data_IF_587034835854
#
_entry.id   IF_587034835854
#
_cell.length_a   1.000
_cell.length_b   1.000
_cell.length_c   1.000
_cell.angle_alpha   90.00
_cell.angle_beta   90.00
_cell.angle_gamma   90.00
#
_symmetry.space_group_name_H-M   'P 1'
#
loop_
_entity.id
_entity.type
_entity.pdbx_description
1 polymer ?
#
# COMPACT_ATOMS: atom_id res chain seq x y z
N UNK A 1 25.74 31.83 50.16
CA UNK A 1 25.65 30.58 49.54
C UNK A 1 24.25 30.86 48.54
N UNK A 2 24.73 30.96 47.85
CA UNK A 2 24.10 31.43 46.31
C UNK A 2 23.12 30.42 46.01
N UNK A 3 21.29 29.96 45.84
CA UNK A 3 20.50 28.92 45.47
C UNK A 3 20.97 29.23 44.22
N UNK A 4 21.07 27.48 43.25
CA UNK A 4 21.44 27.38 41.98
C UNK A 4 20.38 26.67 42.30
N UNK A 5 19.47 27.63 40.97
CA UNK A 5 18.04 27.30 40.26
C UNK A 5 18.46 26.06 39.57
N UNK A 6 17.78 25.56 39.51
CA UNK A 6 17.34 24.08 38.61
C UNK A 6 16.40 24.34 37.52
N UNK A 7 17.33 25.05 36.30
CA UNK A 7 16.38 24.98 34.95
C UNK A 7 15.38 23.56 34.09
N UNK A 8 14.93 22.96 34.46
CA UNK A 8 13.93 22.06 33.72
C UNK A 8 14.00 22.40 32.86
N UNK A 9 14.40 21.76 31.21
CA UNK A 9 14.24 22.17 30.06
C UNK A 9 13.46 20.89 29.83
N UNK A 10 12.24 21.75 29.87
CA UNK A 10 10.90 20.63 29.00
C UNK A 10 11.08 19.81 27.56
N UNK A 11 11.72 19.32 27.08
CA UNK A 11 11.39 19.09 25.93
C UNK A 11 10.52 18.57 25.27
N UNK A 12 9.78 19.34 24.67
CA UNK A 12 8.56 19.48 23.54
C UNK A 12 8.80 18.53 22.98
N UNK A 13 8.40 16.49 23.23
CA UNK A 13 8.44 16.07 21.84
C UNK A 13 7.78 16.37 21.19
N UNK A 14 8.78 16.32 19.67
CA UNK A 14 7.91 16.56 18.20
C UNK A 14 7.15 15.55 18.05
N UNK A 15 5.91 15.88 18.36
CA UNK A 15 4.41 15.18 17.11
C UNK A 15 4.82 14.77 16.18
N UNK A 16 4.45 13.43 15.92
CA UNK A 16 4.22 12.57 14.80
C UNK A 16 3.18 13.15 13.97
N UNK A 17 3.85 13.81 12.84
CA UNK A 17 2.65 15.21 11.86
C UNK A 17 2.48 14.39 10.69
N UNK A 18 1.91 13.52 9.84
CA UNK A 18 1.58 12.96 8.98
C UNK A 18 1.48 14.54 8.08
N UNK A 19 1.97 14.56 6.63
CA UNK A 19 1.60 15.50 5.83
C UNK A 19 -0.04 15.32 4.58
N UNK A 20 -0.56 14.25 5.04
CA UNK A 20 -1.11 13.31 4.55
C UNK A 20 -2.37 12.54 5.52
N UNK A 21 -3.30 13.00 5.72
CA UNK A 21 -4.45 11.69 6.02
C UNK A 21 -5.43 11.54 5.97
N UNK A 22 -5.85 9.93 5.31
CA UNK A 22 -7.09 9.38 4.60
C UNK A 22 -7.48 8.78 5.52
N UNK A 23 -8.29 8.79 6.64
CA UNK A 23 -8.60 8.13 7.64
C UNK A 23 -10.54 7.78 7.59
N UNK A 24 -10.62 8.69 6.91
CA UNK A 24 -12.46 8.94 6.66
C UNK A 24 -13.43 9.20 7.37
N UNK A 25 -12.47 10.09 8.50
CA UNK A 25 -13.12 11.03 9.47
C UNK A 25 -14.39 12.07 9.20
N UNK A 26 -13.65 12.36 7.97
CA UNK A 26 -14.92 13.26 7.41
C UNK A 26 -16.05 13.02 7.10
N UNK A 27 -16.10 11.76 7.28
CA UNK A 27 -17.28 10.29 6.50
C UNK A 27 -18.16 10.40 5.03
N UNK A 28 -16.75 10.78 4.49
CA UNK A 28 -17.04 10.56 2.77
C UNK A 28 -15.19 10.20 2.31
N UNK A 29 -15.90 10.52 1.00
CA UNK A 29 -14.43 9.69 0.52
C UNK A 29 -12.89 11.01 0.02
N UNK A 30 -13.63 12.73 0.72
CA UNK A 30 -13.12 13.50 0.30
C UNK A 30 -12.19 14.07 0.87
N UNK A 31 -10.83 12.99 1.77
CA UNK A 31 -9.75 13.17 1.65
C UNK A 31 -8.77 12.38 0.50
N UNK A 32 -9.26 11.68 -0.26
CA UNK A 32 -8.37 11.26 -1.56
C UNK A 32 -8.82 12.39 -2.74
N UNK A 33 -8.30 12.01 -3.36
CA UNK A 33 -8.15 12.84 -4.77
C UNK A 33 -8.90 12.19 -5.61
N UNK A 34 -9.16 10.79 -6.23
CA UNK A 34 -10.24 10.34 -6.94
C UNK A 34 -10.18 8.24 -6.13
N UNK A 35 -11.46 8.28 -6.87
CA UNK A 35 -11.80 7.11 -6.70
C UNK A 35 -12.54 6.06 -8.08
N UNK A 36 -11.95 5.04 -8.21
CA UNK A 36 -12.29 4.26 -8.99
C UNK A 36 -13.51 3.35 -8.58
N UNK A 37 -14.65 3.49 -9.82
CA UNK A 37 -15.82 2.29 -9.30
C UNK A 37 -16.21 2.65 -7.53
N UNK A 38 -16.41 4.08 -7.73
CA UNK A 38 -16.24 4.70 -6.16
C UNK A 38 -17.93 4.64 -5.41
N UNK A 39 -19.25 3.71 -6.41
CA UNK A 39 -20.26 3.36 -6.18
C UNK A 39 -20.05 1.89 -5.01
N UNK A 40 -18.92 1.33 -5.35
CA UNK A 40 -18.76 0.47 -4.41
C UNK A 40 -18.15 0.10 -3.26
N UNK A 41 -17.77 1.73 -3.00
CA UNK A 41 -16.92 2.32 -1.66
C UNK A 41 -17.95 3.09 -1.05
N UNK A 42 -17.85 2.58 0.22
CA UNK A 42 -18.74 3.16 1.97
C UNK A 42 -17.97 3.38 2.89
N UNK A 43 -18.63 4.56 3.44
CA UNK A 43 -17.57 5.00 4.91
C UNK A 43 -18.21 4.25 6.25
N UNK A 44 -17.83 3.39 6.45
CA UNK A 44 -18.79 2.21 7.74
C UNK A 44 -18.17 3.04 9.03
N UNK A 45 -18.98 2.45 10.11
CA UNK A 45 -18.06 2.46 11.40
C UNK A 45 -18.04 1.08 12.70
N UNK A 46 -18.08 -0.01 11.19
CA UNK A 46 -17.69 -1.75 12.83
C UNK A 46 -16.97 -2.28 11.24
N UNK A 47 -15.57 -2.96 10.91
CA UNK A 47 -14.90 -3.07 12.21
C UNK A 47 -14.03 -1.62 11.52
N UNK A 48 -13.43 -0.35 12.47
CA UNK A 48 -12.88 0.35 12.59
C UNK A 48 -11.57 0.37 13.23
N UNK A 49 -10.61 0.84 13.29
CA UNK A 49 -8.77 0.90 13.57
C UNK A 49 -8.80 2.05 14.44
N UNK A 50 -8.91 2.82 13.79
CA UNK A 50 -8.93 3.87 14.93
C UNK A 50 -9.96 5.36 14.54
N UNK A 51 -10.40 6.20 15.47
CA UNK A 51 -11.62 7.15 15.46
C UNK A 51 -12.58 6.40 15.72
N UNK A 52 -13.12 6.95 14.63
CA UNK A 52 -15.08 6.12 14.70
C UNK A 52 -15.23 5.61 13.09
N UNK A 53 -14.65 5.85 12.28
CA UNK A 53 -14.81 5.41 10.25
C UNK A 53 -13.89 4.83 10.00
N UNK A 54 -14.11 4.20 9.00
CA UNK A 54 -13.09 3.43 7.94
C UNK A 54 -13.80 3.39 6.59
N UNK A 55 -13.19 2.97 5.30
CA UNK A 55 -13.71 2.75 4.42
C UNK A 55 -13.32 1.37 3.93
N UNK A 56 -15.09 0.79 3.76
CA UNK A 56 -15.09 -0.25 2.93
C UNK A 56 -14.96 -0.79 1.45
N UNK A 57 -14.50 -1.19 0.76
CA UNK A 57 -13.95 -1.77 -0.21
C UNK A 57 -14.89 -3.04 -1.05
N UNK A 58 -15.50 -2.85 -1.94
CA UNK A 58 -16.16 -4.06 -1.92
C UNK A 58 -15.59 -4.64 -3.73
N UNK A 59 -15.69 -5.84 -4.12
CA UNK A 59 -15.14 -5.86 -5.57
C UNK A 59 -15.96 -6.77 -5.72
N UNK A 60 -16.72 -6.18 -7.25
CA UNK A 60 -17.94 -6.92 -7.33
C UNK A 60 -17.10 -7.16 -9.37
N UNK A 61 -17.95 -8.09 -10.27
CA UNK A 61 -17.43 -8.31 -11.53
C UNK A 61 -18.19 -7.02 -12.45
N UNK A 62 -18.80 -6.70 -11.86
CA UNK A 62 -19.45 -5.23 -12.46
C UNK A 62 -18.29 -3.83 -12.27
N UNK A 63 -18.10 -3.64 -11.78
CA UNK A 63 -16.63 -2.84 -11.04
C UNK A 63 -14.97 -3.08 -12.18
N UNK A 64 -15.68 -2.39 -13.76
CA UNK A 64 -15.02 -2.94 -14.87
C UNK A 64 -14.27 -1.40 -14.95
N UNK A 65 -13.14 -1.90 -15.62
CA UNK A 65 -12.25 -0.22 -15.97
C UNK A 65 -12.63 -0.38 -17.47
N UNK A 66 -13.01 1.17 -18.10
CA UNK A 66 -13.51 1.05 -19.17
C UNK A 66 -11.85 0.81 -19.82
N UNK A 67 -12.02 -0.23 -21.20
CA UNK A 67 -10.93 -0.77 -21.99
C UNK A 67 -10.08 -1.25 -22.19
N UNK A 68 -10.03 -1.95 -21.07
CA UNK A 68 -8.85 -3.01 -20.85
C UNK A 68 -9.71 -4.07 -19.69
N UNK A 69 -10.87 -4.08 -19.61
CA UNK A 69 -11.38 -5.27 -18.44
C UNK A 69 -11.67 -5.48 -17.11
N UNK A 70 -9.90 -5.14 -16.38
CA UNK A 70 -9.70 -4.78 -15.46
C UNK A 70 -10.71 -4.61 -14.68
N UNK A 71 -10.69 -5.65 -13.36
CA UNK A 71 -11.80 -5.31 -12.12
C UNK A 71 -10.93 -4.69 -11.22
N UNK A 72 -11.61 -3.52 -10.73
CA UNK A 72 -10.85 -2.42 -9.77
C UNK A 72 -12.13 -1.80 -9.09
N UNK A 73 -11.77 -1.35 -7.99
CA UNK A 73 -12.30 -0.43 -6.99
C UNK A 73 -11.04 0.10 -5.52
N UNK A 74 -11.31 1.36 -6.33
CA UNK A 74 -9.79 1.71 -5.57
C UNK A 74 -10.13 3.11 -5.37
N UNK A 75 -8.93 3.58 -4.47
CA UNK A 75 -8.82 4.92 -3.99
C UNK A 75 -7.56 5.34 -4.16
N UNK A 76 -7.33 6.82 -4.74
CA UNK A 76 -6.11 7.22 -4.95
C UNK A 76 -5.44 8.37 -4.40
N UNK A 77 -4.28 8.58 -4.00
CA UNK A 77 -3.33 9.35 -3.38
C UNK A 77 -2.60 10.05 -4.04
N UNK A 78 -2.38 11.29 -4.96
CA UNK A 78 -1.21 12.21 -5.65
C UNK A 78 -0.60 13.04 -4.28
N UNK A 79 0.11 12.77 -4.46
CA UNK A 79 1.52 13.39 -3.25
C UNK A 79 1.56 14.52 -3.96
N UNK A 80 1.89 15.94 -3.37
CA UNK A 80 2.57 17.41 -4.21
C UNK A 80 4.04 16.35 -5.07
N UNK A 81 4.02 17.09 -6.34
CA UNK A 81 5.03 16.51 -7.62
C UNK A 81 6.35 16.40 -7.11
N UNK A 82 6.64 17.35 -6.28
CA UNK A 82 7.94 17.43 -4.94
C UNK A 82 8.65 16.05 -4.35
N UNK A 83 7.50 15.82 -4.05
CA UNK A 83 7.30 14.59 -2.96
C UNK A 83 7.92 13.04 -3.53
N UNK A 84 7.65 12.98 -5.20
CA UNK A 84 8.16 11.87 -5.64
C UNK A 84 8.98 11.85 -6.74
N UNK A 85 9.39 13.36 -6.62
CA UNK A 85 10.86 13.70 -7.96
C UNK A 85 11.93 12.85 -7.57
N UNK A 86 12.66 12.72 -8.66
CA UNK A 86 14.29 12.01 -8.68
C UNK A 86 15.07 12.55 -7.20
N UNK A 87 15.58 11.83 -6.51
CA UNK A 87 16.25 11.13 -5.10
C UNK A 87 15.03 12.05 -3.96
N UNK A 88 14.16 12.25 -3.89
CA UNK A 88 12.94 12.21 -2.89
C UNK A 88 12.78 11.09 -2.01
N UNK A 89 12.40 11.06 -0.76
CA UNK A 89 11.90 10.15 0.37
C UNK A 89 10.55 10.69 0.78
N UNK A 90 9.64 9.34 0.55
CA UNK A 90 8.46 9.74 1.20
C UNK A 90 8.30 8.37 1.64
N UNK A 91 8.11 8.29 3.01
CA UNK A 91 7.09 7.44 3.92
C UNK A 91 5.56 7.63 3.56
N UNK A 92 5.15 6.32 3.20
CA UNK A 92 3.66 6.25 3.41
C UNK A 92 2.93 4.56 4.18
N UNK A 93 2.09 4.71 4.69
CA UNK A 93 1.55 3.50 5.21
C UNK A 93 -0.04 3.58 5.43
N UNK A 94 -0.59 2.53 5.58
CA UNK A 94 -2.09 2.18 5.71
C UNK A 94 -2.38 1.03 6.09
N UNK A 95 -3.13 0.95 7.05
CA UNK A 95 -3.91 -0.03 7.54
C UNK A 95 -5.38 -1.07 6.76
N UNK A 96 -5.07 -1.89 6.87
CA UNK A 96 -6.39 -3.31 6.20
C UNK A 96 -7.05 -3.73 6.96
N UNK A 97 -8.19 -4.57 6.32
CA UNK A 97 -8.32 -5.47 7.15
C UNK A 97 -9.54 -6.34 5.87
N UNK A 98 -9.08 -7.51 6.56
CA UNK A 98 -9.82 -8.91 5.49
C UNK A 98 -11.01 -9.25 5.80
N UNK A 99 -12.02 -9.23 5.99
CA UNK A 99 -13.15 -10.30 7.05
C UNK A 99 -13.29 -11.37 6.70
N UNK A 100 -12.94 -12.18 5.54
CA UNK A 100 -12.46 -13.30 4.93
C UNK A 100 -11.14 -13.51 3.83
N UNK A 101 -10.70 -14.69 3.78
CA UNK A 101 -9.42 -14.77 2.73
C UNK A 101 -10.01 -14.54 1.57
N UNK A 102 -8.82 -13.96 0.83
CA UNK A 102 -9.21 -13.78 -0.60
C UNK A 102 -9.24 -14.88 -1.42
N UNK A 103 -9.67 -14.95 -2.65
CA UNK A 103 -9.79 -15.89 -3.49
C UNK A 103 -7.58 -16.46 -4.03
N UNK A 104 -7.70 -17.45 -4.27
CA UNK A 104 -6.38 -17.44 -5.09
C UNK A 104 -5.94 -17.40 -5.87
N UNK A 105 -7.08 -17.42 -6.90
CA UNK A 105 -7.10 -17.19 -8.41
C UNK A 105 -8.48 -16.51 -8.76
N UNK A 106 -8.51 -15.19 -9.33
CA UNK A 106 -7.15 -14.74 -9.65
C UNK A 106 -6.58 -13.70 -8.49
N UNK A 107 -4.72 -13.65 -8.45
CA UNK A 107 -4.37 -12.88 -7.45
C UNK A 107 -5.08 -11.66 -7.03
N UNK A 108 -4.96 -10.97 -6.49
CA UNK A 108 -5.78 -9.64 -6.18
C UNK A 108 -4.43 -8.58 -5.65
N UNK A 109 -4.34 -7.10 -6.01
CA UNK A 109 -3.70 -5.95 -5.84
C UNK A 109 -4.10 -5.75 -4.90
N UNK A 110 -3.62 -4.89 -3.75
CA UNK A 110 -4.10 -4.42 -2.61
C UNK A 110 -4.11 -2.95 -2.31
N UNK A 111 -2.50 -2.63 -3.31
CA UNK A 111 -1.83 -1.45 -3.03
C UNK A 111 -0.79 -1.25 -3.83
N UNK A 112 -0.50 -0.47 -4.94
CA UNK A 112 0.51 -0.20 -5.50
C UNK A 112 0.57 1.16 -5.95
N UNK A 113 1.98 1.84 -6.79
CA UNK A 113 2.44 2.90 -7.20
C UNK A 113 2.46 2.91 -8.72
N UNK A 114 2.28 4.30 -9.43
CA UNK A 114 1.97 4.11 -10.53
C UNK A 114 2.45 5.47 -11.24
N UNK A 115 3.24 5.60 -12.50
CA UNK A 115 3.29 7.14 -12.83
C UNK A 115 2.23 7.54 -13.54
N UNK A 116 1.46 8.76 -12.74
CA UNK A 116 0.81 10.00 -13.17
C UNK A 116 0.98 10.17 -14.84
N UNK A 117 -0.58 9.78 -15.73
CA UNK A 117 -0.33 9.83 -17.00
C UNK A 117 0.33 9.28 -17.98
N UNK A 118 1.23 8.58 -17.23
CA UNK A 118 1.54 7.18 -18.35
C UNK A 118 1.53 5.95 -17.75
N UNK A 119 0.81 5.52 -16.58
CA UNK A 119 0.35 4.70 -15.66
C UNK A 119 1.19 3.28 -15.63
N UNK A 120 2.43 3.88 -15.82
CA UNK A 120 3.76 2.68 -15.47
C UNK A 120 3.72 2.25 -13.66
N UNK A 121 3.07 0.76 -13.77
CA UNK A 121 3.47 0.83 -12.16
C UNK A 121 4.45 0.41 -11.87
N UNK A 122 5.23 0.70 -10.48
CA UNK A 122 6.80 0.49 -9.99
C UNK A 122 6.33 -0.02 -9.11
N UNK A 123 5.65 -0.76 -8.08
CA UNK A 123 5.59 -1.48 -6.74
C UNK A 123 4.17 -1.77 -6.70
N UNK A 124 4.09 -3.11 -5.81
CA UNK A 124 2.67 -3.69 -5.73
C UNK A 124 2.53 -4.55 -4.13
N UNK A 125 1.39 -4.91 -3.35
CA UNK A 125 1.27 -5.37 -2.70
C UNK A 125 0.10 -6.30 -3.25
N UNK A 126 0.29 -7.84 -3.52
CA UNK A 126 -0.90 -9.06 -4.10
C UNK A 126 -0.98 -9.62 -2.75
N UNK A 127 -2.25 -10.08 -2.60
CA UNK A 127 -2.41 -11.39 -1.78
C UNK A 127 -3.72 -12.35 -2.89
N UNK A 128 -2.95 -13.05 -2.03
CA UNK A 128 -3.42 -14.53 -2.83
C UNK A 128 -3.90 -15.56 -1.70
N UNK A 129 -5.21 -15.83 -1.40
CA UNK A 129 -5.42 -16.59 0.03
C UNK A 129 -5.52 -15.99 1.07
N UNK A 130 -4.58 -16.17 1.81
CA UNK A 130 -4.15 -15.51 3.55
C UNK A 130 -2.18 -15.15 2.93
N UNK A 131 -2.01 -15.26 2.06
CA UNK A 131 -0.30 -15.15 1.69
C UNK A 131 -0.35 -13.74 0.67
N UNK A 132 0.90 -12.68 1.13
CA UNK A 132 0.87 -11.64 0.89
C UNK A 132 2.16 -11.29 -0.08
N UNK A 133 2.53 -10.51 -0.99
CA UNK A 133 3.83 -10.41 -1.36
C UNK A 133 4.17 -8.52 -1.44
N UNK A 134 5.36 -8.35 -1.36
CA UNK A 134 5.89 -7.04 -2.23
C UNK A 134 6.60 -7.12 -3.38
N UNK A 135 6.38 -6.86 -4.56
CA UNK A 135 7.45 -6.51 -5.19
C UNK A 135 7.21 -5.72 -5.91
N UNK A 136 8.61 -4.98 -7.22
CA UNK A 136 9.00 -3.83 -8.18
C UNK A 136 8.47 -3.95 -9.30
N UNK A 137 8.53 -3.42 -10.46
CA UNK A 137 8.24 -3.78 -11.37
C UNK A 137 9.51 -3.74 -11.97
N UNK A 138 9.97 -2.47 -11.67
CA UNK A 138 11.35 -1.72 -12.81
C UNK A 138 12.59 -2.20 -11.94
N UNK A 139 13.73 -2.46 -12.86
CA UNK A 139 13.50 -2.24 -14.39
C UNK A 139 13.16 -3.88 -14.51
N UNK A 140 13.20 -5.07 -13.84
CA UNK A 140 12.43 -5.91 -14.37
C UNK A 140 11.35 -6.05 -13.04
N UNK A 141 10.47 -7.36 -12.83
CA UNK A 141 9.44 -7.68 -11.88
C UNK A 141 10.91 -8.64 -10.82
N UNK A 142 10.69 -8.02 -9.94
CA UNK A 142 11.31 -8.92 -8.59
C UNK A 142 10.34 -8.78 -7.25
N UNK A 143 10.37 -9.59 -6.84
CA UNK A 143 9.61 -10.08 -5.39
C UNK A 143 10.66 -9.74 -4.68
N UNK A 144 10.53 -8.84 -3.36
CA UNK A 144 11.42 -9.00 -2.28
C UNK A 144 11.16 -9.58 -0.83
N UNK A 145 9.89 -10.06 -1.16
CA UNK A 145 9.20 -10.36 0.10
C UNK A 145 7.97 -11.14 -0.06
N UNK A 146 7.75 -11.89 0.33
CA UNK A 146 6.70 -12.73 0.50
C UNK A 146 6.60 -13.48 1.61
N UNK A 147 5.05 -13.68 2.50
CA UNK A 147 4.41 -14.26 3.71
C UNK A 147 3.55 -15.19 3.43
N UNK A 148 3.67 -16.28 4.18
CA UNK A 148 2.48 -17.92 3.99
C UNK A 148 1.36 -17.12 5.16
N UNK A 149 0.21 -17.08 4.57
CA UNK A 149 -0.74 -16.95 5.82
C UNK A 149 -0.61 -15.74 6.49
N UNK A 150 -0.03 -14.96 6.33
CA UNK A 150 0.20 -13.78 7.06
C UNK A 150 -1.02 -12.39 7.25
N UNK A 151 -1.84 -12.81 5.81
CA UNK A 151 -3.28 -11.99 6.31
C UNK A 151 -3.66 -12.72 7.10
N UNK A 152 -4.64 -12.38 7.74
CA UNK A 152 -5.16 -13.01 8.72
C UNK A 152 -6.57 -12.75 8.98
N UNK A 153 -7.48 -13.49 8.25
CA UNK A 153 -8.91 -12.81 8.22
C UNK A 153 -9.55 -12.43 9.34
N UNK A 154 -10.41 -10.94 9.84
CA UNK A 154 -10.72 -10.76 10.90
C UNK A 154 -9.88 -9.75 11.85
N UNK A 155 -8.74 -9.42 11.36
CA UNK A 155 -7.81 -9.19 12.10
C UNK A 155 -6.87 -7.99 11.00
N UNK A 156 -6.90 -6.95 11.79
CA UNK A 156 -6.21 -5.57 11.27
C UNK A 156 -4.65 -5.92 10.88
N UNK A 157 -4.34 -5.30 9.59
CA UNK A 157 -2.85 -5.49 9.17
C UNK A 157 -2.58 -3.85 9.29
N UNK A 158 -1.36 -3.75 8.90
CA UNK A 158 -0.94 -2.52 8.62
C UNK A 158 0.92 -2.70 7.97
N UNK A 159 0.56 -1.77 6.69
CA UNK A 159 1.80 -2.23 5.83
C UNK A 159 2.52 0.01 5.84
N UNK A 160 3.52 -0.40 5.72
CA UNK A 160 4.33 0.66 6.20
C UNK A 160 5.41 0.97 4.96
N UNK A 161 5.68 1.94 4.34
CA UNK A 161 6.98 1.95 3.04
C UNK A 161 8.13 3.28 3.40
N UNK A 162 9.13 3.27 2.95
CA UNK A 162 9.67 3.83 2.86
C UNK A 162 10.40 3.66 1.82
N UNK A 163 9.84 5.10 0.55
CA UNK A 163 10.22 4.86 -1.08
C UNK A 163 11.71 5.84 -0.98
N UNK A 164 12.82 5.92 -2.02
CA UNK A 164 13.56 6.70 -2.07
C UNK A 164 13.39 6.24 -3.65
N UNK A 165 13.17 7.93 -4.56
CA UNK A 165 12.61 7.67 -5.66
C UNK A 165 13.72 8.16 -7.16
N UNK A 166 14.01 7.05 -8.02
CA UNK A 166 14.65 7.03 -8.61
C UNK A 166 14.50 6.30 -9.86
N UNK A 167 14.84 7.02 -11.00
CA UNK A 167 15.10 6.08 -12.37
C UNK A 167 16.05 5.86 -12.27
N UNK A 168 17.53 5.40 -11.59
CA UNK A 168 18.50 4.29 -11.79
C UNK A 168 17.62 3.30 -10.87
N UNK A 169 17.89 2.36 -10.97
CA UNK A 169 17.87 1.27 -10.29
C UNK A 169 18.64 1.14 -9.22
N UNK A 170 20.42 1.21 -9.47
CA UNK A 170 20.81 1.12 -8.55
C UNK A 170 21.20 2.56 -7.13
N UNK A 171 20.10 3.70 -7.59
CA UNK A 171 20.01 4.47 -6.29
C UNK A 171 18.31 4.94 -5.55
N UNK A 172 17.60 4.28 -6.34
CA UNK A 172 16.13 3.81 -5.75
C UNK A 172 16.16 2.46 -4.94
N UNK A 173 15.45 2.99 -3.86
CA UNK A 173 15.54 1.99 -2.78
C UNK A 173 13.98 1.97 -1.95
N UNK A 174 13.32 0.92 -1.65
CA UNK A 174 12.45 0.73 -0.92
C UNK A 174 12.21 0.07 0.24
N UNK A 175 12.43 0.28 1.66
CA UNK A 175 11.84 -0.47 2.64
C UNK A 175 10.15 -0.73 2.90
N UNK A 176 10.28 -1.88 3.65
CA UNK A 176 8.83 -2.48 3.61
C UNK A 176 8.40 -2.71 5.11
N UNK A 177 7.78 -2.38 5.94
CA UNK A 177 7.17 -3.03 7.29
C UNK A 177 6.04 -3.84 7.09
N UNK A 178 5.82 -4.32 7.86
CA UNK A 178 4.68 -5.52 8.05
C UNK A 178 4.07 -5.61 9.10
N UNK A 179 3.13 -4.92 9.62
CA UNK A 179 3.12 -5.08 11.05
C UNK A 179 3.93 -4.95 12.22
N UNK A 180 4.66 -3.51 11.63
CA UNK A 180 5.79 -3.00 12.39
C UNK A 180 6.98 -4.10 12.38
N UNK A 181 7.22 -5.18 11.92
CA UNK A 181 8.41 -5.72 11.58
C UNK A 181 9.17 -5.30 10.18
N UNK A 182 10.06 -4.83 10.28
CA UNK A 182 11.17 -4.51 8.85
C UNK A 182 11.21 -5.99 8.16
N UNK A 183 10.50 -5.94 6.98
CA UNK A 183 10.18 -7.54 5.85
C UNK A 183 11.45 -6.91 4.48
N UNK A 184 11.48 -5.90 4.58
CA UNK A 184 12.47 -5.39 3.16
C UNK A 184 13.42 -4.20 3.73
N UNK A 185 14.75 -4.87 3.41
CA UNK A 185 15.88 -3.22 4.03
C UNK A 185 16.56 -2.97 2.45
N UNK A 186 16.03 -1.63 2.40
CA UNK A 186 16.95 -1.26 1.45
C UNK A 186 17.05 -2.37 -0.49
N UNK A 187 15.22 -2.58 -0.24
CA UNK A 187 14.89 -3.27 -1.61
C UNK A 187 15.55 -2.56 -3.00
N UNK A 188 16.59 -2.75 -3.70
CA UNK A 188 17.69 -1.68 -4.74
C UNK A 188 16.46 -2.16 -6.16
N UNK A 189 15.46 -1.04 -6.44
CA UNK A 189 14.82 -0.60 -7.76
C UNK A 189 14.65 0.65 -8.43
N UNK A 190 14.14 0.49 -9.56
CA UNK A 190 13.88 1.83 -10.16
C UNK A 190 12.78 2.00 -9.71
N UNK A 191 12.41 2.93 -8.77
CA UNK A 191 11.09 3.40 -8.07
C UNK A 191 10.16 4.25 -8.58
N UNK A 192 10.94 5.08 -10.17
CA UNK A 192 10.33 5.69 -11.21
C UNK A 192 10.35 5.73 -11.95
N UNK A 193 9.28 5.46 -12.96
CA UNK A 193 8.96 4.89 -14.49
C UNK A 193 9.98 5.84 -14.97
N UNK A 194 9.13 6.95 -14.94
CA UNK A 194 9.54 8.11 -15.36
C UNK A 194 9.64 9.35 -14.98
N UNK A 195 9.66 10.63 -15.85
CA UNK A 195 10.20 12.06 -14.96
C UNK A 195 8.45 12.75 -14.44
N UNK A 196 7.38 11.65 -14.43
CA UNK A 196 6.07 11.93 -14.37
C UNK A 196 6.01 12.18 -12.38
N UNK A 197 5.20 12.73 -11.51
CA UNK A 197 5.21 12.17 -10.60
C UNK A 197 4.23 11.06 -10.31
N UNK A 198 4.26 10.23 -9.25
CA UNK A 198 4.13 8.80 -8.78
C UNK A 198 3.25 9.26 -7.92
N UNK A 199 1.77 8.27 -7.94
CA UNK A 199 1.00 8.35 -6.43
C UNK A 199 0.48 6.93 -6.44
N UNK A 200 -0.44 6.73 -5.46
CA UNK A 200 -0.59 5.97 -4.78
C UNK A 200 -2.28 5.34 -4.98
N UNK A 201 -2.36 4.27 -5.23
CA UNK A 201 -3.63 3.31 -5.47
C UNK A 201 -4.28 2.19 -4.16
N UNK A 202 -5.00 2.00 -3.51
CA UNK A 202 -5.43 1.58 -2.53
C UNK A 202 -6.65 0.69 -2.58
N UNK A 203 -6.90 -0.26 -2.68
CA UNK A 203 -8.15 -1.22 -2.67
C UNK A 203 -8.05 -2.31 -3.19
N UNK A 204 -9.03 -2.56 -4.11
CA UNK A 204 -9.15 -4.41 -4.52
C UNK A 204 -8.83 -4.36 -6.54
N UNK A 205 -7.80 -4.60 -6.88
CA UNK A 205 -7.41 -4.95 -8.10
C UNK A 205 -7.27 -6.22 -8.91
N UNK A 206 -7.76 -6.69 -9.65
CA UNK A 206 -7.84 -7.87 -10.74
C UNK A 206 -7.71 -8.09 -12.02
N UNK A 207 -7.01 -8.35 -12.68
CA UNK A 207 -6.84 -9.19 -13.73
C UNK A 207 -8.43 -8.94 -14.59
N UNK A 208 -8.68 -8.78 -16.33
CA UNK A 208 -9.94 -8.95 -16.92
C UNK A 208 -10.15 -10.33 -16.85
N UNK A 209 -11.12 -11.04 -15.40
CA UNK A 209 -11.47 -12.39 -15.53
C UNK A 209 -12.71 -12.31 -14.78
N UNK A 210 -13.43 -13.14 -14.66
CA UNK A 210 -14.75 -13.25 -13.84
C UNK A 210 -14.49 -14.27 -12.80
N UNK A 211 -14.84 -13.65 -11.63
CA UNK A 211 -14.45 -14.59 -10.07
C UNK A 211 -16.16 -14.46 -9.61
N UNK A 212 -16.04 -15.36 -8.50
CA UNK A 212 -17.26 -16.01 -7.71
C UNK A 212 -17.16 -15.79 -6.66
N UNK A 213 -16.26 -15.03 -6.05
CA UNK A 213 -15.86 -14.25 -4.87
C UNK A 213 -16.85 -13.02 -4.82
N UNK A 214 -16.61 -12.59 -3.41
CA UNK A 214 -16.92 -10.59 -3.92
C UNK A 214 -15.81 -10.34 -2.46
N UNK A 215 -14.86 -10.32 -2.75
CA UNK A 215 -13.81 -9.79 -1.58
C UNK A 215 -13.96 -8.04 -1.48
N UNK A 216 -13.96 -8.14 0.21
CA UNK A 216 -14.30 -6.68 1.05
C UNK A 216 -12.72 -6.86 1.43
N UNK A 217 -12.69 -5.56 1.40
CA UNK A 217 -11.17 -4.94 2.51
C UNK A 217 -12.05 -3.47 2.77
N UNK A 218 -11.79 -3.47 4.19
CA UNK A 218 -12.00 -2.39 5.16
C UNK A 218 -10.46 -1.42 5.40
N UNK A 219 -10.25 -0.31 4.51
CA UNK A 219 -9.08 0.55 4.60
C UNK A 219 -9.38 1.69 5.98
N UNK A 220 -8.04 2.26 6.59
CA UNK A 220 -8.08 2.81 7.51
C UNK A 220 -6.55 3.47 7.88
N UNK A 221 -6.58 4.52 8.24
CA UNK A 221 -5.37 5.04 8.79
C UNK A 221 -4.00 4.96 7.54
N UNK A 222 -4.73 5.55 6.37
CA UNK A 222 -3.54 6.07 5.40
C UNK A 222 -2.88 6.89 5.57
N UNK A 223 -1.84 6.71 5.95
CA UNK A 223 -0.88 8.26 6.47
C UNK A 223 0.40 8.29 4.98
N UNK A 224 0.91 9.88 4.92
CA UNK A 224 1.86 10.07 4.29
C UNK A 224 2.64 10.98 5.35
N UNK A 225 3.54 10.43 5.52
CA UNK A 225 5.14 11.36 6.11
C UNK A 225 6.53 11.57 5.33
N UNK A 226 7.16 12.23 6.73
CA UNK A 226 8.61 12.82 5.81
C UNK A 226 9.12 11.68 6.66
N UNK A 227 8.99 11.36 8.26
CA UNK A 227 9.62 10.05 8.71
C UNK A 227 8.36 8.39 8.97
N UNK A 228 9.55 7.77 9.26
CA UNK A 228 9.03 6.50 10.20
C UNK A 228 8.22 6.99 11.25
N UNK A 229 8.29 7.71 12.12
CA UNK A 229 7.23 7.76 13.47
C UNK A 229 6.10 8.57 12.53
N UNK A 230 6.43 9.67 11.72
CA UNK A 230 4.92 9.89 11.18
C UNK A 230 3.68 8.65 10.26
N UNK A 231 4.31 7.45 10.01
CA UNK A 231 3.69 6.92 9.43
C UNK A 231 3.52 5.56 10.58
N UNK A 232 4.15 5.41 11.45
CA UNK A 232 3.98 4.77 12.37
C UNK A 232 3.79 3.30 12.09
N UNK A 233 5.05 2.24 11.77
CA UNK A 233 4.94 1.09 10.98
C UNK A 233 4.21 0.30 11.73
N UNK A 234 3.82 -0.08 12.91
CA UNK A 234 2.83 -0.98 13.67
C UNK A 234 1.71 -0.31 13.83
N UNK A 235 0.87 -0.99 13.86
CA UNK A 235 -0.96 -0.42 14.47
C UNK A 235 -0.80 0.37 15.51
N UNK A 236 -1.72 1.64 15.36
CA UNK A 236 -1.55 2.65 16.39
C UNK A 236 -2.53 1.43 17.32
N UNK A 237 -2.06 1.99 18.37
CA UNK A 237 -2.40 1.30 19.80
C UNK A 237 -4.08 1.81 19.73
N UNK A 238 -5.47 0.97 20.60
CA UNK A 238 -6.47 1.53 20.23
C UNK A 238 -6.71 2.67 21.42
N UNK A 239 -6.63 3.43 20.83
CA UNK A 239 -6.58 4.68 21.58
C UNK A 239 -5.80 6.17 21.04
N UNK A 240 -4.89 5.51 20.26
CA UNK A 240 -3.93 7.20 20.08
C UNK A 240 -4.41 7.76 18.46
N UNK A 241 -5.78 7.87 18.17
CA UNK A 241 -6.22 7.98 17.04
C UNK A 241 -7.55 9.39 17.22
N UNK A 242 -7.25 10.41 17.24
CA UNK A 242 -8.62 11.01 17.69
C UNK A 242 -8.42 12.52 18.33
N UNK A 243 -7.23 13.40 17.52
CA UNK A 243 -7.60 14.61 17.60
C UNK A 243 -6.62 15.56 16.44
N UNK A 244 -6.69 15.30 14.90
CA UNK A 244 -5.90 16.17 14.38
C UNK A 244 -6.84 17.54 13.40
N UNK A 245 -6.76 17.67 13.57
CA UNK A 245 -7.01 19.62 13.36
C UNK A 245 -8.12 19.50 12.15
N UNK A 246 -9.34 19.77 12.90
CA UNK A 246 -10.40 21.20 11.83
C UNK A 246 -9.65 22.57 12.55
N UNK A 247 -9.08 23.17 11.81
CA UNK A 247 -8.49 24.84 12.20
C UNK A 247 -9.94 25.82 11.70
N UNK A 248 -10.39 26.44 12.63
CA UNK A 248 -11.68 27.05 12.84
C UNK A 248 -11.43 28.10 13.55
N UNK A 249 -10.92 29.14 13.25
CA UNK A 249 -10.88 30.28 13.83
C UNK A 249 -12.03 30.75 14.29
N UNK A 250 -12.45 30.98 15.50
CA UNK A 250 -13.77 31.45 16.29
C UNK A 250 -13.12 32.67 17.43
N UNK A 251 -12.90 34.19 17.62
CA UNK A 251 -12.70 34.99 18.68
C UNK A 251 -14.03 35.10 19.35
N UNK A 252 -13.91 35.35 20.96
CA UNK A 252 -14.78 36.28 21.84
C UNK A 252 -15.92 35.08 21.97
N UNK A 253 -16.06 35.05 23.11
CA UNK A 253 -15.57 36.21 24.80
C UNK A 253 -16.83 35.27 25.29
N UNK A 254 -16.31 35.41 26.72
CA UNK A 254 -16.30 36.20 28.03
C UNK A 254 -17.60 35.76 28.95
N UNK A 255 -17.30 35.50 30.22
CA UNK A 255 -18.23 35.79 31.33
C UNK A 255 -19.34 34.66 32.42
N UNK A 256 -18.69 34.00 33.44
CA UNK A 256 -18.84 34.04 34.58
C UNK A 256 -20.46 33.42 34.81
N UNK A 257 -19.54 32.74 35.83
CA UNK A 257 -20.12 32.68 37.31
C UNK A 257 -21.06 31.27 37.82
N UNK A 258 -20.48 30.18 38.75
CA UNK A 258 -21.12 30.04 40.22
C UNK A 258 -21.93 29.04 40.07
N UNK A 259 -21.20 27.76 40.67
CA UNK A 259 -22.20 26.85 41.71
C UNK A 259 -21.22 25.89 42.37
N UNK A 260 -21.64 26.26 43.48
CA UNK A 260 -21.20 25.48 44.63
C UNK A 260 -21.75 23.87 45.11
N UNK A 261 -21.21 23.02 45.66
CA UNK A 261 -22.04 22.40 46.64
C UNK A 261 -21.79 21.00 46.43
N UNK A 262 -21.27 19.90 47.64
CA UNK A 262 -21.11 18.37 46.97
C UNK A 262 -20.09 17.46 47.60
N UNK A 263 -20.03 17.83 49.08
CA UNK A 263 -19.09 17.04 50.17
C UNK A 263 -19.73 15.22 49.77
N UNK A 264 -19.45 14.40 49.50
CA UNK A 264 -19.14 13.21 49.40
C UNK A 264 -17.88 12.46 50.46
N UNK A 265 -18.80 11.71 51.16
CA UNK A 265 -17.66 11.70 52.00
C UNK A 265 -16.79 9.94 52.57
N UNK A 266 -16.01 9.73 53.25
CA UNK A 266 -14.69 8.97 53.36
C UNK A 266 -15.10 7.75 53.71
N UNK A 267 -14.94 6.52 53.03
CA UNK A 267 -14.70 5.12 53.99
C UNK A 267 -13.35 4.50 53.69
N UNK A 268 -12.93 4.42 54.50
CA UNK A 268 -11.74 3.64 54.80
C UNK A 268 -12.12 1.82 54.40
N UNK A 269 -11.09 1.51 53.76
CA UNK A 269 -10.96 -0.64 53.42
C UNK A 269 -9.40 -0.51 53.15
N UNK A 270 -8.65 -1.08 54.25
CA UNK A 270 -7.66 -1.64 53.96
C UNK A 270 -7.60 -2.92 53.27
N UNK A 271 -6.27 -3.24 53.05
CA UNK A 271 -5.29 -5.05 52.85
C UNK A 271 -4.97 -4.73 51.41
N UNK A 272 -3.73 -5.23 51.64
CA UNK A 272 -3.08 -6.21 52.21
C UNK A 272 -2.14 -6.94 51.21
N UNK A 273 -0.98 -7.23 51.76
CA UNK A 273 0.32 -7.16 51.06
C UNK A 273 0.53 -8.90 50.79
N UNK A 274 1.41 -9.14 49.59
CA UNK A 274 2.21 -10.43 49.32
C UNK A 274 1.44 -10.53 47.76
N UNK A 275 2.47 -10.93 46.61
CA UNK A 275 3.73 -11.60 46.68
C UNK A 275 3.78 -13.05 46.06
N UNK A 276 4.72 -12.79 45.27
CA UNK A 276 4.86 -13.92 44.26
C UNK A 276 4.79 -14.64 43.00
N UNK A 277 6.58 -14.27 42.66
CA UNK A 277 7.02 -14.75 41.20
C UNK A 277 6.77 -16.05 40.93
N UNK A 278 6.46 -16.50 39.83
CA UNK A 278 6.97 -17.71 38.76
C UNK A 278 6.67 -17.34 37.35
N UNK A 279 8.18 -18.19 37.18
CA UNK A 279 8.26 -18.25 35.72
C UNK A 279 8.42 -19.51 35.81
N UNK A 280 7.62 -20.24 34.10
CA UNK A 280 7.59 -21.29 34.02
C UNK A 280 8.40 -21.42 32.65
N UNK A 281 9.47 -21.91 32.54
CA UNK A 281 10.24 -22.46 31.52
C UNK A 281 9.73 -23.68 30.31
N UNK A 282 9.84 -23.85 29.51
CA UNK A 282 9.01 -24.72 28.41
C UNK A 282 10.58 -25.65 28.26
N UNK A 283 10.28 -27.17 28.87
CA UNK A 283 11.34 -28.12 28.47
C UNK A 283 10.91 -29.16 26.77
N UNK A 284 11.84 -28.83 26.15
CA UNK A 284 12.29 -29.79 25.36
C UNK A 284 12.76 -31.03 25.59
N UNK A 285 11.53 -32.05 24.30
CA UNK A 285 11.51 -33.15 24.51
C UNK A 285 11.93 -34.13 22.84
N UNK A 286 12.63 -34.66 22.79
CA UNK A 286 13.35 -35.34 21.88
C UNK A 286 12.28 -36.72 21.05
N UNK A 287 12.59 -36.45 20.00
CA UNK A 287 12.65 -38.00 19.39
C UNK A 287 12.89 -38.27 18.14
N UNK A 288 14.53 -38.40 18.00
CA UNK A 288 15.22 -38.66 16.54
C UNK A 288 14.66 -40.36 16.58
N UNK A 289 14.78 -40.75 15.49
CA UNK A 289 14.46 -42.09 15.02
C UNK A 289 15.23 -42.14 13.18
N UNK A 290 16.56 -42.90 13.55
CA UNK A 290 17.16 -43.52 12.32
C UNK A 290 16.23 -44.39 11.67
N UNK A 291 16.12 -45.17 10.70
CA UNK A 291 17.33 -45.44 9.49
C UNK A 291 16.82 -45.93 8.25
N UNK A 292 17.52 -45.86 6.80
CA UNK A 292 18.50 -46.59 6.66
C UNK A 292 18.89 -47.01 5.34
N UNK A 293 20.55 -46.82 5.13
CA UNK A 293 21.18 -47.04 3.44
C UNK A 293 20.24 -48.00 2.56
N UNK A 294 20.29 -47.38 1.35
CA UNK A 294 21.31 -47.69 0.14
C UNK A 294 21.15 -48.98 -0.66
N UNK A 295 20.94 -48.53 -1.98
CA UNK A 295 22.23 -49.84 -3.14
C UNK A 295 22.02 -49.16 -4.29
N UNK A 296 23.30 -49.36 -5.02
CA UNK A 296 23.51 -48.94 -6.01
C UNK A 296 22.81 -50.07 -7.55
N UNK A 297 23.37 -49.08 -8.63
CA UNK A 297 22.87 -49.58 -9.99
C UNK A 297 23.36 -49.17 -11.25
N UNK A 298 24.56 -48.90 -11.51
CA UNK A 298 24.88 -49.00 -13.08
C UNK A 298 24.77 -49.56 -13.74
N UNK A 299 24.09 -48.95 -15.28
CA UNK A 299 24.11 -49.78 -16.88
C UNK A 299 24.10 -48.81 -17.79
N UNK A 300 25.30 -48.92 -18.66
CA UNK A 300 26.07 -48.36 -19.73
C UNK A 300 25.94 -49.07 -21.12
N UNK A 301 25.73 -48.90 -22.36
CA UNK A 301 25.17 -49.51 -23.56
C UNK A 301 24.40 -49.35 -24.37
N UNK A 302 24.83 -48.37 -25.46
CA UNK A 302 25.20 -48.58 -26.91
C UNK A 302 24.54 -48.93 -27.86
N UNK A 303 24.59 -48.72 -28.66
CA UNK A 303 24.27 -49.19 -30.07
C UNK A 303 22.75 -49.70 -30.89
N UNK A 304 22.71 -48.98 -32.47
CA UNK A 304 21.84 -49.86 -33.19
C UNK A 304 20.91 -49.19 -34.68
N UNK A 305 21.59 -48.30 -35.71
CA UNK A 305 21.37 -47.70 -36.27
C UNK A 305 20.27 -48.94 -37.11
N UNK A 306 19.30 -48.53 -37.63
CA UNK A 306 18.53 -49.16 -39.31
C UNK A 306 17.24 -48.22 -39.59
N UNK A 307 17.47 -48.84 -41.25
CA UNK A 307 16.49 -48.02 -42.38
C UNK A 307 15.27 -47.73 -42.32
N UNK A 308 13.95 -47.21 -42.55
CA UNK A 308 12.80 -47.33 -42.71
C UNK A 308 11.97 -46.92 -43.03
N UNK A 309 11.83 -45.87 -44.06
CA UNK A 309 10.19 -45.31 -44.67
C UNK A 309 9.40 -44.89 -43.27
N UNK A 310 8.66 -43.34 -44.02
CA UNK A 310 7.55 -43.24 -44.47
C UNK A 310 6.62 -42.71 -43.90
N UNK A 311 5.85 -41.74 -43.72
CA UNK A 311 4.30 -41.23 -43.72
C UNK A 311 3.88 -40.70 -42.60
N UNK A 312 3.66 -39.54 -42.50
CA UNK A 312 2.89 -38.39 -42.18
C UNK A 312 1.84 -38.58 -41.19
N UNK A 313 2.04 -37.65 -40.06
CA UNK A 313 1.10 -37.09 -39.07
C UNK A 313 1.28 -36.17 -37.85
N UNK A 314 0.65 -34.94 -38.52
CA UNK A 314 0.07 -33.99 -38.09
C UNK A 314 0.68 -33.82 -36.27
N UNK A 315 1.78 -32.72 -35.97
CA UNK A 315 2.28 -32.43 -34.32
C UNK A 315 1.63 -30.80 -34.03
N UNK A 316 0.79 -30.33 -33.76
CA UNK A 316 0.30 -29.52 -33.15
C UNK A 316 1.24 -28.78 -31.64
N UNK A 317 2.46 -27.95 -32.64
CA UNK A 317 3.33 -27.58 -32.19
C UNK A 317 2.76 -26.17 -31.29
N UNK A 318 2.33 -25.54 -30.12
CA UNK A 318 2.18 -23.95 -29.68
C UNK A 318 3.55 -23.63 -29.83
N UNK A 319 3.65 -22.63 -30.83
CA UNK A 319 4.80 -21.43 -30.89
C UNK A 319 3.77 -20.48 -30.40
N UNK A 320 3.84 -19.63 -30.13
CA UNK A 320 3.57 -17.87 -29.66
C UNK A 320 4.53 -17.43 -29.88
N UNK A 321 4.46 -16.78 -31.57
CA UNK A 321 5.34 -16.01 -32.11
C UNK A 321 4.43 -14.61 -31.69
N UNK A 322 5.44 -13.39 -31.59
CA UNK A 322 5.64 -11.92 -31.68
C UNK A 322 5.12 -11.79 -32.83
N UNK A 323 3.44 -11.13 -32.49
CA UNK A 323 2.77 -10.26 -33.54
C UNK A 323 2.76 -8.39 -32.78
N UNK A 324 3.72 -7.71 -33.17
CA UNK A 324 3.30 -7.16 -33.88
C UNK A 324 2.71 -5.89 -34.49
N UNK A 325 3.66 -4.96 -34.03
CA UNK A 325 3.16 -3.27 -33.72
C UNK A 325 2.50 -3.17 -35.13
N UNK A 326 1.20 -2.52 -34.58
CA UNK A 326 0.47 -1.70 -35.80
C UNK A 326 0.51 0.19 -36.35
N UNK A 327 0.77 0.13 -37.40
CA UNK A 327 1.80 1.30 -37.94
C UNK A 327 0.64 2.92 -37.36
N UNK A 328 1.36 3.96 -37.71
CA UNK A 328 0.86 5.21 -37.41
C UNK A 328 0.03 5.48 -38.95
N UNK A 329 -0.89 6.57 -38.68
CA UNK A 329 -1.07 7.09 -39.95
C UNK A 329 -0.59 8.25 -40.49
N UNK A 330 -0.70 8.52 -41.48
CA UNK A 330 -0.01 9.66 -42.25
C UNK A 330 -1.22 10.27 -42.68
N UNK A 331 -0.80 11.58 -42.94
CA UNK A 331 -1.88 12.81 -43.28
C UNK A 331 -1.95 13.12 -44.66
N UNK A 332 -3.97 13.68 -44.42
CA UNK A 332 -4.25 14.20 -45.59
C UNK A 332 -4.50 15.59 -45.42
N UNK A 333 -3.83 16.09 -46.47
CA UNK A 333 -3.98 17.58 -47.20
C UNK A 333 -5.30 18.05 -47.07
N UNK A 334 -5.14 19.36 -46.85
CA UNK A 334 -6.36 20.59 -46.92
C UNK A 334 -5.89 21.46 -47.53
N UNK A 335 -5.61 22.27 -48.65
CA UNK A 335 -5.80 23.74 -48.90
C UNK A 335 -7.01 24.17 -49.32
N UNK A 336 -7.08 24.98 -49.02
CA UNK A 336 -6.73 26.37 -49.64
C UNK A 336 -8.66 27.13 -48.79
N UNK A 337 -8.41 28.35 -48.30
CA UNK A 337 -8.79 29.87 -48.72
C UNK A 337 -8.00 30.70 -48.12
N UNK A 338 -7.62 31.48 -48.70
CA UNK A 338 -6.71 32.78 -48.32
C UNK A 338 -8.05 33.65 -48.42
N UNK A 339 -7.28 35.32 -48.00
CA UNK A 339 -8.23 36.58 -47.88
C UNK A 339 -8.83 37.15 -46.63
N UNK A 340 -8.98 38.00 -45.97
CA UNK A 340 -7.88 39.29 -46.41
C UNK A 340 -8.14 39.62 -44.64
N UNK A 341 -6.64 40.58 -44.30
CA UNK A 341 -6.50 42.11 -43.69
C UNK A 341 -5.63 42.07 -43.18
N UNK A 342 -4.72 42.92 -43.43
CA UNK A 342 -2.88 43.45 -42.27
C UNK A 342 -3.44 44.76 -41.70
N UNK A 343 -2.26 45.27 -41.13
CA UNK A 343 -1.71 46.23 -40.32
C UNK A 343 -2.20 46.64 -38.99
N UNK A 344 -1.85 46.51 -37.90
CA UNK A 344 -0.79 47.57 -37.60
C UNK A 344 0.41 47.27 -36.57
N UNK A 345 1.18 47.60 -36.97
CA UNK A 345 2.58 47.68 -36.08
C UNK A 345 2.61 48.45 -35.13
N UNK A 346 4.48 48.21 -34.24
CA UNK A 346 5.16 49.06 -33.16
C UNK A 346 4.17 48.86 -31.71
N UNK A 347 5.21 48.44 -30.73
CA UNK A 347 6.25 49.47 -30.26
C UNK A 347 7.09 48.34 -29.27
N UNK A 348 8.50 48.52 -29.56
CA UNK A 348 9.19 47.92 -29.15
C UNK A 348 10.10 48.38 -27.97
N UNK A 349 10.20 48.02 -26.83
CA UNK A 349 11.87 48.35 -25.46
C UNK A 349 10.96 49.23 -24.73
N UNK A 350 11.24 49.26 -22.94
CA UNK A 350 12.10 49.88 -22.40
C UNK A 350 12.91 48.08 -22.01
#
# INVERSE_FOLDING_TARGET
MPAAALVATVATGASAAPVWTGDFETGDLSQWNTSLNGEHISVVTSPVLQGTRAGQIQLTNDAVWPGNGIKRVELNHKPAAGRTAEGAQTYFAWSFYLPEALAADPPTQIGYWESDGSYNQVMSFEVVGQNISFATRKPANKVHWQANGAVTPGVWHRIALHVKWSTNPSQGSVDVWFDGEQVVTAGQAQTLADGNPHFTQLGLLRNPSEFTDSPILILDDAVEGDTLEDVRPALPSSGEGGAGGAGGGGTGGGDNTGGAGGAGGATSGSGGAGGGTTIGSATSTSSAATSGAATTGTGAGTGGADEGADEEGDEGGCSCRAAGSPAAPTPLALAGLAVALAFARRRARR
#
